data_IF_055343921841
#
_entry.id   IF_055343921841
#
_cell.length_a   1.000
_cell.length_b   1.000
_cell.length_c   1.000
_cell.angle_alpha   90.00
_cell.angle_beta   90.00
_cell.angle_gamma   90.00
#
_symmetry.space_group_name_H-M   'P 1'
#
loop_
_entity.id
_entity.type
_entity.pdbx_description
1 polymer ?
#
# COMPACT_ATOMS: atom_id res chain seq x y z
N UNK A 1 1.16 -12.02 10.62
CA UNK A 1 0.01 -11.16 9.86
C UNK A 1 -0.84 -10.37 10.58
N UNK A 2 -1.33 -8.90 10.69
CA UNK A 2 -2.00 -8.16 11.43
C UNK A 2 -3.33 -8.56 10.87
N UNK A 3 -4.15 -8.27 12.18
CA UNK A 3 -5.58 -8.78 12.09
C UNK A 3 -6.71 -7.30 11.80
N UNK A 4 -7.75 -7.33 11.54
CA UNK A 4 -8.21 -6.66 10.39
C UNK A 4 -8.39 -5.22 11.39
N UNK A 5 -8.39 -5.28 12.89
CA UNK A 5 -8.77 -4.17 14.05
C UNK A 5 -7.10 -4.01 14.03
N UNK A 6 -6.01 -4.16 13.57
CA UNK A 6 -5.00 -3.83 14.12
C UNK A 6 -4.25 -2.69 12.96
N UNK A 7 -4.55 -3.24 11.73
CA UNK A 7 -4.37 -2.41 10.31
C UNK A 7 -5.69 -1.08 10.50
N UNK A 8 -6.94 -1.11 11.27
CA UNK A 8 -7.69 0.06 11.19
C UNK A 8 -7.55 0.67 12.08
N UNK A 9 -6.61 0.37 13.76
CA UNK A 9 -5.99 1.29 14.09
C UNK A 9 -4.58 1.93 13.60
N UNK A 10 -4.05 1.51 12.95
CA UNK A 10 -2.50 1.97 12.53
C UNK A 10 -3.02 2.89 11.32
N UNK A 11 -4.14 2.82 10.36
CA UNK A 11 -4.20 3.38 9.46
C UNK A 11 -5.08 4.45 10.29
N UNK A 12 -5.53 4.60 10.93
CA UNK A 12 -6.41 6.00 11.84
C UNK A 12 -5.42 6.49 12.40
N UNK A 13 -4.22 5.91 13.09
CA UNK A 13 -3.02 6.95 13.84
C UNK A 13 -2.93 7.50 12.47
N UNK A 14 -2.35 6.96 11.68
CA UNK A 14 -1.52 7.98 10.34
C UNK A 14 -2.84 9.33 9.92
N UNK A 15 -3.97 8.39 9.82
CA UNK A 15 -4.90 9.29 9.06
C UNK A 15 -4.90 10.92 10.39
N UNK A 16 -4.69 10.46 11.67
CA UNK A 16 -4.73 12.09 12.79
C UNK A 16 -4.00 12.72 12.03
N UNK A 17 -2.85 12.37 11.83
CA UNK A 17 -1.53 13.41 11.58
C UNK A 17 -0.96 13.37 10.19
N UNK A 18 -1.65 13.49 9.60
CA UNK A 18 -1.67 14.00 7.81
C UNK A 18 -2.79 14.29 7.33
N UNK A 19 -2.71 15.43 6.63
CA UNK A 19 -3.33 15.33 5.64
C UNK A 19 -3.44 15.22 3.89
N UNK A 20 -2.26 14.54 3.78
CA UNK A 20 -2.31 13.63 2.67
C UNK A 20 -3.25 12.62 2.41
N UNK A 21 -3.95 12.26 1.59
CA UNK A 21 -4.75 11.13 1.28
C UNK A 21 -4.05 9.99 1.51
N UNK A 22 -4.77 9.39 2.29
CA UNK A 22 -3.89 7.59 2.68
C UNK A 22 -4.08 6.54 1.78
N UNK A 23 -3.42 5.96 0.73
CA UNK A 23 -3.82 4.83 0.48
C UNK A 23 -4.03 3.60 1.32
N UNK A 24 -4.49 2.54 2.05
CA UNK A 24 -4.04 2.02 2.86
C UNK A 24 -4.69 0.18 1.87
N UNK A 25 -3.64 -0.72 2.55
CA UNK A 25 -4.08 -2.50 2.46
C UNK A 25 -4.89 -2.68 2.71
N UNK A 26 -5.80 -3.39 2.23
CA UNK A 26 -6.65 -4.47 2.99
C UNK A 26 -6.71 -5.67 2.43
N UNK A 27 -5.86 -6.19 2.26
CA UNK A 27 -5.33 -7.38 2.28
C UNK A 27 -6.09 -8.39 1.59
N UNK A 28 -6.91 -9.33 2.10
CA UNK A 28 -7.87 -10.22 0.98
C UNK A 28 -9.53 -9.56 1.41
N UNK A 29 -9.46 -8.57 2.06
CA UNK A 29 -10.96 -8.15 2.82
C UNK A 29 -11.03 -8.95 4.22
N UNK A 30 -10.44 -9.57 4.59
CA UNK A 30 -10.02 -9.94 6.16
C UNK A 30 -11.02 -11.52 6.16
N UNK A 31 -11.67 -11.67 4.98
CA UNK A 31 -12.45 -12.84 5.10
C UNK A 31 -13.72 -13.09 3.46
N UNK A 32 -14.47 -13.74 4.37
CA UNK A 32 -15.57 -13.67 2.94
C UNK A 32 -16.12 -12.21 2.81
N UNK A 33 -17.55 -12.13 2.61
CA UNK A 33 -18.21 -10.86 1.68
C UNK A 33 -18.58 -10.28 2.51
N UNK A 34 -19.04 -10.25 4.00
CA UNK A 34 -19.54 -9.71 5.28
C UNK A 34 -17.93 -9.11 5.85
N UNK A 35 -16.82 -9.69 5.67
CA UNK A 35 -15.67 -9.10 6.05
C UNK A 35 -14.92 -8.11 5.36
N UNK A 36 -14.94 -8.43 3.69
CA UNK A 36 -15.10 -7.10 3.01
C UNK A 36 -15.95 -6.31 3.56
N UNK A 37 -17.28 -6.21 3.68
CA UNK A 37 -18.16 -4.63 3.57
C UNK A 37 -17.30 -4.14 4.57
N UNK A 38 -17.42 -4.92 6.05
CA UNK A 38 -16.64 -4.20 7.48
C UNK A 38 -15.65 -3.89 7.37
N UNK A 39 -14.62 -4.10 5.71
CA UNK A 39 -13.16 -3.89 6.03
C UNK A 39 -13.46 -2.42 5.25
N UNK A 40 -13.93 -1.76 4.02
CA UNK A 40 -14.24 -0.35 3.66
C UNK A 40 -15.12 0.09 4.43
N UNK A 41 -15.67 -0.11 5.22
CA UNK A 41 -16.97 0.88 6.68
C UNK A 41 -15.80 1.45 7.55
N UNK A 42 -14.62 0.41 7.71
CA UNK A 42 -13.50 0.68 8.61
C UNK A 42 -12.39 1.77 8.12
N UNK A 43 -11.89 1.16 7.28
CA UNK A 43 -11.15 2.22 6.50
C UNK A 43 -11.56 3.41 6.05
N UNK A 44 -12.95 3.74 5.90
CA UNK A 44 -13.60 5.36 5.76
C UNK A 44 -13.40 5.80 7.01
N UNK A 45 -14.09 5.31 8.14
CA UNK A 45 -13.66 5.87 9.48
C UNK A 45 -12.70 6.22 10.07
N UNK A 46 -11.56 5.20 9.51
CA UNK A 46 -9.78 5.32 9.59
C UNK A 46 -9.60 6.67 9.05
N UNK A 47 -10.39 7.14 8.46
CA UNK A 47 -10.08 8.59 7.79
C UNK A 47 -8.81 8.10 6.08
N UNK A 48 -9.45 7.00 5.81
CA UNK A 48 -8.28 6.55 4.37
C UNK A 48 -8.88 7.07 3.04
N UNK A 49 -8.45 7.85 2.16
CA UNK A 49 -8.98 7.80 0.94
C UNK A 49 -8.72 6.99 -0.05
N UNK A 50 -8.29 6.06 -0.10
CA UNK A 50 -7.72 4.82 -0.79
C UNK A 50 -7.59 3.53 -0.47
N UNK A 51 -8.02 2.33 -0.83
CA UNK A 51 -7.86 0.87 -0.38
C UNK A 51 -7.39 0.03 -1.42
N UNK A 52 -6.72 -0.81 -1.61
CA UNK A 52 -6.53 -2.23 -2.46
C UNK A 52 -6.86 -3.20 -1.66
N UNK A 53 -7.65 -4.64 -2.49
CA UNK A 53 -8.08 -5.63 -1.97
C UNK A 53 -7.42 -6.40 -3.08
N UNK A 54 -7.07 -7.73 -2.55
CA UNK A 54 -6.68 -8.77 -3.12
C UNK A 54 -7.70 -10.01 -3.67
N UNK A 55 -7.14 -10.50 -5.00
CA UNK A 55 -7.32 -12.26 -4.98
C UNK A 55 -7.03 -13.25 -4.45
N UNK A 56 -6.11 -12.94 -3.59
CA UNK A 56 -5.45 -14.22 -2.93
C UNK A 56 -6.55 -14.88 -2.05
N UNK A 57 -6.53 -16.33 -1.90
CA UNK A 57 -6.83 -17.65 -0.59
C UNK A 57 -5.97 -17.03 0.53
N UNK A 58 -6.71 -17.36 1.90
CA UNK A 58 -6.06 -17.12 2.92
C UNK A 58 -5.21 -18.38 3.18
N UNK A 59 -4.11 -18.35 3.89
CA UNK A 59 -3.21 -17.13 4.33
C UNK A 59 -2.79 -16.70 3.04
N UNK A 60 -2.73 -15.08 2.83
CA UNK A 60 -2.15 -14.63 2.26
C UNK A 60 -0.59 -14.38 1.93
N UNK A 61 -0.02 -14.39 1.02
CA UNK A 61 1.57 -14.04 1.07
C UNK A 61 1.64 -12.81 0.12
N UNK A 62 3.02 -12.00 0.85
CA UNK A 62 3.83 -11.46 -0.53
C UNK A 62 3.49 -11.48 -1.73
N UNK A 63 3.18 -10.51 -2.73
CA UNK A 63 3.12 -10.55 -4.02
C UNK A 63 4.40 -11.05 -4.87
N UNK A 64 5.42 -10.37 -4.17
CA UNK A 64 6.81 -11.03 -4.48
C UNK A 64 7.42 -12.42 -4.14
N UNK A 65 6.68 -13.16 -3.25
CA UNK A 65 6.77 -14.40 -2.82
C UNK A 65 6.32 -15.31 -3.69
N UNK A 66 6.62 -17.08 -3.68
CA UNK A 66 6.19 -18.30 -4.39
C UNK A 66 4.82 -18.92 -3.43
N UNK A 67 4.22 -19.64 -3.99
CA UNK A 67 3.21 -20.59 -3.15
C UNK A 67 1.92 -19.82 -2.78
N UNK A 68 1.06 -18.63 -3.60
CA UNK A 68 0.41 -17.94 -3.48
C UNK A 68 -1.03 -19.06 -3.69
N UNK A 69 -1.81 -18.41 -3.59
CA UNK A 69 -2.97 -19.57 -4.00
C UNK A 69 -4.30 -18.24 -4.57
N UNK A 70 -4.98 -18.29 -5.85
CA UNK A 70 -6.07 -17.33 -5.73
C UNK A 70 -7.47 -17.87 -5.22
N UNK A 71 -8.28 -17.09 -4.88
CA UNK A 71 -9.87 -17.48 -4.95
C UNK A 71 -10.10 -17.55 -6.66
N UNK A 72 -11.58 -18.06 -6.19
CA UNK A 72 -12.18 -18.11 -8.00
C UNK A 72 -12.50 -16.45 -8.37
N UNK A 73 -12.19 -15.80 -9.28
CA UNK A 73 -12.61 -14.65 -9.96
C UNK A 73 -14.28 -14.14 -9.53
N UNK A 74 -15.02 -15.42 -9.75
CA UNK A 74 -16.58 -14.55 -9.03
C UNK A 74 -16.44 -14.28 -7.69
N UNK A 75 -15.93 -15.07 -6.73
CA UNK A 75 -15.63 -14.82 -5.17
C UNK A 75 -15.01 -13.80 -5.08
N UNK A 76 -13.78 -13.03 -5.81
CA UNK A 76 -13.20 -11.61 -5.96
C UNK A 76 -14.44 -10.90 -6.21
N UNK A 77 -15.03 -11.43 -7.18
CA UNK A 77 -16.20 -9.77 -8.01
C UNK A 77 -17.45 -10.05 -6.73
N UNK A 78 -17.93 -10.57 -5.88
CA UNK A 78 -18.78 -11.07 -5.20
C UNK A 78 -18.32 -9.93 -4.08
N UNK A 79 -16.51 -10.08 -3.19
CA UNK A 79 -16.21 -9.28 -2.04
C UNK A 79 -16.36 -8.18 -2.49
N UNK A 80 -15.86 -7.30 -4.33
CA UNK A 80 -15.46 -6.57 -4.22
C UNK A 80 -17.27 -5.58 -4.77
N UNK A 81 -18.39 -6.09 -5.25
CA UNK A 81 -19.64 -5.70 -5.18
C UNK A 81 -19.82 -5.63 -3.69
N UNK A 82 -19.66 -5.91 -2.80
CA UNK A 82 -19.74 -5.65 -1.40
C UNK A 82 -19.48 -4.95 -0.59
N UNK A 83 -18.47 -4.65 -0.75
CA UNK A 83 -17.72 -3.66 -0.38
C UNK A 83 -17.94 -2.17 -0.88
N UNK A 84 -18.17 -2.01 -2.54
CA UNK A 84 -18.89 -0.83 -3.26
C UNK A 84 -20.44 -0.67 -3.00
N UNK A 85 -20.99 -1.47 -2.49
CA UNK A 85 -22.05 -1.74 -1.79
C UNK A 85 -22.79 -0.76 -0.17
N UNK A 86 -20.97 -1.42 0.24
CA UNK A 86 -21.09 -0.56 1.27
C UNK A 86 -20.29 0.73 1.98
N UNK A 87 -20.11 0.75 0.99
CA UNK A 87 -19.35 2.45 0.85
C UNK A 87 -20.55 3.57 0.77
N UNK A 88 -19.41 4.39 1.83
CA UNK A 88 -20.82 5.02 2.36
C UNK A 88 -20.30 6.42 1.48
N UNK A 89 -18.68 6.68 1.36
CA UNK A 89 -18.23 8.03 0.85
C UNK A 89 -17.89 7.84 -0.85
N UNK A 90 -19.00 8.21 -1.90
CA UNK A 90 -18.56 8.13 -3.32
C UNK A 90 -17.14 8.70 -3.97
N UNK A 91 -16.47 9.24 -2.87
CA UNK A 91 -15.14 9.44 -3.22
C UNK A 91 -14.17 8.57 -2.60
N UNK A 92 -14.62 7.75 -1.92
CA UNK A 92 -13.85 6.50 -1.20
C UNK A 92 -13.22 5.96 -2.33
N UNK A 93 -12.01 5.67 -3.01
CA UNK A 93 -11.17 5.23 -3.82
C UNK A 93 -11.00 3.61 -3.56
N UNK A 94 -11.67 2.38 -4.93
CA UNK A 94 -11.31 0.78 -4.75
C UNK A 94 -10.68 0.70 -5.18
N UNK A 95 -9.24 0.10 -5.36
CA UNK A 95 -8.31 -0.47 -6.41
C UNK A 95 -8.57 -2.00 -6.28
N UNK A 96 -9.04 -2.92 -7.54
CA UNK A 96 -9.24 -4.06 -7.38
C UNK A 96 -7.27 -4.81 -7.50
N UNK A 97 -6.60 -5.49 -6.80
CA UNK A 97 -5.72 -6.24 -7.27
C UNK A 97 -5.57 -7.20 -7.79
N UNK A 98 -5.19 -8.12 -8.42
CA UNK A 98 -4.82 -9.91 -8.98
C UNK A 98 -3.43 -10.07 -8.76
N UNK A 99 -3.21 -11.31 -8.09
CA UNK A 99 -1.74 -11.63 -7.75
C UNK A 99 -1.01 -12.69 -8.72
N UNK A 100 -2.45 -12.95 -10.06
CA UNK A 100 -2.85 -14.07 -10.47
C UNK A 100 -0.82 -14.10 -11.55
N UNK A 101 -0.15 -12.66 -12.04
CA UNK A 101 1.16 -13.04 -12.77
C UNK A 101 2.08 -14.20 -11.80
N UNK A 102 1.80 -14.29 -10.31
CA UNK A 102 2.47 -14.92 -9.78
C UNK A 102 1.97 -16.41 -9.59
N UNK A 103 0.76 -16.95 -9.94
CA UNK A 103 0.49 -18.22 -9.59
C UNK A 103 -0.34 -18.66 -10.90
N UNK A 104 -0.77 -17.72 -11.74
CA UNK A 104 -1.03 -18.13 -13.67
C UNK A 104 -0.17 -17.36 -14.51
N UNK A 105 -0.71 -16.61 -15.01
CA UNK A 105 0.24 -15.67 -16.12
C UNK A 105 -0.36 -14.41 -16.66
N UNK A 106 -0.34 -13.59 -17.21
CA UNK A 106 -0.44 -12.40 -17.37
C UNK A 106 -2.04 -12.43 -18.27
N UNK A 107 -2.35 -13.30 -19.12
CA UNK A 107 -3.45 -13.62 -19.68
C UNK A 107 -4.97 -13.54 -18.68
N UNK A 108 -4.60 -14.70 -17.56
CA UNK A 108 -5.60 -14.93 -16.72
C UNK A 108 -5.65 -13.39 -15.75
N UNK A 109 -4.43 -12.85 -15.49
CA UNK A 109 -4.04 -11.38 -14.68
C UNK A 109 -5.08 -10.39 -15.31
N UNK A 110 -4.97 -10.36 -16.33
CA UNK A 110 -5.58 -9.35 -17.27
C UNK A 110 -7.27 -9.93 -17.69
N UNK A 111 -7.51 -10.88 -17.56
CA UNK A 111 -9.14 -11.13 -17.55
C UNK A 111 -9.73 -11.35 -15.98
N UNK A 112 -8.87 -11.18 -15.07
CA UNK A 112 -9.69 -11.57 -13.70
C UNK A 112 -10.00 -9.67 -13.78
N UNK A 113 -8.95 -8.59 -13.95
CA UNK A 113 -9.16 -7.14 -13.96
C UNK A 113 -10.24 -6.52 -14.71
N UNK A 114 -10.29 -7.02 -16.03
CA UNK A 114 -11.65 -7.06 -16.84
C UNK A 114 -12.55 -7.08 -16.18
N UNK A 115 -12.69 -8.27 -15.72
CA UNK A 115 -13.60 -8.96 -14.70
C UNK A 115 -14.53 -7.98 -13.76
N UNK A 116 -13.04 -7.72 -13.38
CA UNK A 116 -13.33 -6.96 -11.75
C UNK A 116 -13.75 -4.83 -11.74
N UNK A 117 -13.20 -4.72 -13.45
CA UNK A 117 -13.73 -3.38 -13.93
C UNK A 117 -14.74 -3.07 -13.91
N UNK A 118 -15.75 -4.34 -14.87
CA UNK A 118 -17.02 -4.38 -14.86
C UNK A 118 -17.69 -4.90 -13.36
N UNK A 119 -17.71 -4.99 -12.32
CA UNK A 119 -18.12 -5.04 -10.89
C UNK A 119 -18.53 -3.08 -11.01
N UNK A 120 -17.69 -2.44 -11.30
CA UNK A 120 -17.52 -0.81 -11.17
C UNK A 120 -16.50 -0.21 -10.15
N UNK A 121 -15.28 -0.96 -9.95
CA UNK A 121 -14.19 -0.46 -9.09
C UNK A 121 -13.15 0.77 -9.79
N UNK A 122 -12.67 1.36 -8.94
CA UNK A 122 -12.02 2.88 -9.25
C UNK A 122 -10.66 2.72 -9.99
N UNK A 123 -9.84 1.79 -9.65
CA UNK A 123 -8.87 1.41 -10.03
C UNK A 123 -8.56 0.34 -10.14
N UNK A 124 -7.01 0.10 -11.18
CA UNK A 124 -7.04 -1.82 -11.10
C UNK A 124 -5.29 -2.06 -10.98
N UNK A 125 -5.09 -3.04 -10.43
CA UNK A 125 -3.43 -3.80 -9.72
C UNK A 125 -3.42 -4.62 -10.38
N UNK A 126 -2.28 -5.09 -11.25
CA UNK A 126 -1.45 -5.97 -11.31
C UNK A 126 -0.31 -6.21 -10.42
N UNK A 127 -0.06 -7.13 -9.70
CA UNK A 127 1.01 -7.20 -8.57
C UNK A 127 1.84 -8.35 -9.06
N UNK A 128 3.20 -8.13 -9.35
CA UNK A 128 4.57 -8.91 -9.76
C UNK A 128 4.98 -8.85 -11.10
N UNK A 129 3.96 -7.93 -11.78
CA UNK A 129 4.94 -8.26 -12.97
C UNK A 129 6.46 -8.15 -13.32
N UNK A 130 7.04 -8.99 -14.37
CA UNK A 130 8.45 -9.34 -14.68
C UNK A 130 9.25 -8.40 -15.33
N UNK A 131 8.78 -8.03 -16.48
CA UNK A 131 9.47 -7.05 -17.49
C UNK A 131 8.61 -5.76 -17.56
N UNK A 132 9.29 -4.78 -18.93
CA UNK A 132 8.78 -3.68 -19.17
C UNK A 132 7.57 -4.28 -20.58
N UNK A 133 8.03 -5.28 -21.26
CA UNK A 133 7.42 -5.78 -21.80
C UNK A 133 5.65 -6.29 -21.20
N UNK A 134 5.60 -7.07 -20.02
CA UNK A 134 4.66 -7.17 -19.41
C UNK A 134 3.98 -6.05 -18.57
N UNK A 135 4.69 -5.01 -18.39
CA UNK A 135 4.12 -3.70 -18.12
C UNK A 135 3.19 -2.94 -19.40
N UNK A 136 4.11 -3.17 -20.79
CA UNK A 136 3.23 -2.18 -21.75
C UNK A 136 2.25 -3.08 -21.70
N UNK A 137 1.98 -4.51 -22.04
CA UNK A 137 1.01 -5.06 -22.40
C UNK A 137 -0.12 -4.65 -21.15
N UNK A 138 0.12 -5.03 -20.17
CA UNK A 138 -0.64 -4.38 -19.41
C UNK A 138 -1.44 -3.06 -19.54
N UNK A 139 -0.42 -2.26 -19.59
CA UNK A 139 -1.36 -1.01 -19.85
C UNK A 139 -2.34 -0.83 -21.11
N UNK A 140 -1.41 -1.34 -22.78
CA UNK A 140 -1.93 -1.52 -23.69
C UNK A 140 -3.58 -2.18 -23.20
N UNK A 141 -3.78 -3.18 -22.65
CA UNK A 141 -5.02 -3.99 -22.74
C UNK A 141 -5.86 -3.31 -21.50
N UNK A 142 -5.24 -2.62 -20.47
CA UNK A 142 -6.33 -2.72 -19.50
C UNK A 142 -6.71 -0.79 -19.77
N UNK A 143 -6.19 0.14 -20.00
CA UNK A 143 -6.04 1.43 -20.05
C UNK A 143 -7.80 1.75 -21.19
N UNK A 144 -7.99 0.93 -22.15
CA UNK A 144 -9.16 1.26 -22.83
C UNK A 144 -10.62 1.22 -21.85
N UNK A 145 -10.36 0.63 -20.60
CA UNK A 145 -11.06 0.95 -19.55
C UNK A 145 -11.22 1.98 -19.26
N UNK A 146 -10.64 2.76 -19.14
CA UNK A 146 -11.01 4.18 -18.54
C UNK A 146 -10.71 4.49 -17.37
N UNK A 147 -10.21 3.02 -16.70
CA UNK A 147 -9.68 2.91 -14.88
C UNK A 147 -8.10 3.33 -14.52
N UNK A 148 -7.65 4.04 -13.67
CA UNK A 148 -6.52 4.06 -13.39
C UNK A 148 -5.75 3.13 -12.88
N UNK A 149 -4.68 2.99 -13.68
CA UNK A 149 -3.47 1.73 -13.18
C UNK A 149 -2.76 2.03 -12.62
N UNK A 150 -2.30 1.04 -10.89
CA UNK A 150 -1.45 0.96 -10.21
C UNK A 150 -0.03 0.07 -10.86
N UNK A 151 1.10 0.82 -10.28
CA UNK A 151 2.40 0.17 -10.51
C UNK A 151 2.93 -0.14 -9.07
N UNK A 152 3.00 -1.02 -8.54
CA UNK A 152 4.30 -1.23 -7.50
C UNK A 152 5.47 -1.87 -8.31
N UNK A 153 6.54 -1.25 -7.17
CA UNK A 153 7.61 -0.51 -7.50
C UNK A 153 8.68 -0.80 -6.22
N UNK A 154 9.26 -2.15 -6.20
CA UNK A 154 9.62 -3.12 -4.68
C UNK A 154 10.53 -3.35 -5.19
N UNK A 155 12.33 -2.92 -4.62
CA UNK A 155 13.45 -2.66 -5.01
C UNK A 155 13.73 -4.06 -4.88
N UNK A 156 15.01 -5.06 -4.99
CA UNK A 156 15.14 -6.61 -5.56
C UNK A 156 13.85 -7.10 -4.93
N UNK A 157 12.44 -7.07 -5.79
CA UNK A 157 11.66 -7.77 -5.74
C UNK A 157 11.88 -8.18 -7.31
N UNK A 158 10.29 -8.58 -7.76
CA UNK A 158 10.06 -9.82 -9.30
C UNK A 158 10.21 -8.28 -10.13
N UNK A 159 9.17 -7.15 -9.71
CA UNK A 159 8.86 -6.30 -10.73
C UNK A 159 10.26 -5.30 -11.47
N UNK A 160 10.34 -4.78 -12.71
CA UNK A 160 11.03 -4.06 -13.21
C UNK A 160 11.36 -2.34 -12.00
N UNK A 161 12.40 -1.90 -11.88
CA UNK A 161 12.28 -0.89 -11.19
C UNK A 161 12.89 0.21 -11.65
N UNK A 162 11.43 1.14 -12.32
CA UNK A 162 11.67 1.74 -12.63
C UNK A 162 11.40 3.63 -12.48
N UNK A 163 11.93 4.90 -12.65
CA UNK A 163 11.44 6.09 -12.74
C UNK A 163 10.35 6.46 -13.06
N UNK A 164 9.41 7.47 -11.75
CA UNK A 164 7.93 7.35 -12.30
C UNK A 164 7.70 8.25 -13.23
N UNK A 165 8.72 8.69 -14.18
CA UNK A 165 8.42 9.04 -15.44
C UNK A 165 8.60 8.08 -16.67
N UNK A 166 9.43 6.91 -16.30
CA UNK A 166 9.25 5.92 -17.03
C UNK A 166 7.88 5.61 -16.86
N UNK A 167 7.12 4.96 -15.44
CA UNK A 167 6.39 4.42 -15.76
C UNK A 167 4.75 5.47 -16.08
N UNK A 168 4.69 6.30 -15.99
CA UNK A 168 3.92 7.05 -16.39
C UNK A 168 4.14 6.95 -18.27
N UNK A 169 5.09 6.77 -18.87
CA UNK A 169 5.26 7.08 -20.07
C UNK A 169 4.71 5.66 -20.96
N UNK A 170 5.00 4.04 -19.64
CA UNK A 170 3.76 3.43 -19.95
C UNK A 170 2.55 3.25 -19.64
N UNK A 171 1.87 4.37 -18.95
CA UNK A 171 0.85 4.75 -19.46
C UNK A 171 0.22 4.05 -17.82
N UNK A 172 1.09 3.63 -16.90
CA UNK A 172 0.33 3.76 -15.28
C UNK A 172 0.06 5.40 -14.53
N UNK A 173 -0.86 5.28 -13.97
CA UNK A 173 -1.05 6.84 -13.19
C UNK A 173 -0.85 7.03 -11.73
N UNK A 174 -0.47 6.37 -11.04
CA UNK A 174 0.44 6.21 -10.05
C UNK A 174 1.43 4.79 -9.51
N UNK A 175 2.44 4.57 -8.77
CA UNK A 175 3.00 3.92 -8.00
C UNK A 175 2.99 4.26 -7.21
N UNK A 176 3.46 3.09 -6.46
CA UNK A 176 4.02 3.02 -4.68
C UNK A 176 5.45 1.99 -4.97
N UNK A 177 5.65 2.40 -3.53
CA UNK A 177 7.03 2.08 -3.03
C UNK A 177 7.05 1.79 -1.67
N UNK A 178 6.35 0.50 -1.68
CA UNK A 178 6.06 0.22 -0.09
C UNK A 178 6.55 -0.05 0.97
N UNK A 179 8.17 -0.66 0.31
CA UNK A 179 8.92 -0.98 1.33
C UNK A 179 10.62 -0.42 1.74
N UNK A 180 10.60 0.73 0.52
CA UNK A 180 11.89 1.45 0.63
C UNK A 180 11.88 2.36 2.16
N UNK A 181 11.22 3.01 2.41
CA UNK A 181 11.19 3.54 3.85
C UNK A 181 11.59 2.42 4.81
N UNK A 182 10.93 1.37 4.92
CA UNK A 182 11.25 0.21 5.64
C UNK A 182 12.68 -0.57 5.71
N UNK A 183 13.05 -0.57 4.66
CA UNK A 183 14.15 -1.07 4.14
C UNK A 183 15.65 0.13 4.54
N UNK A 184 15.47 1.22 4.12
CA UNK A 184 16.11 2.31 4.84
C UNK A 184 16.46 2.31 6.48
N UNK A 185 15.18 2.58 6.98
CA UNK A 185 14.78 2.35 8.62
C UNK A 185 15.79 1.28 9.49
N UNK A 186 15.72 0.16 8.68
CA UNK A 186 16.65 -0.93 9.29
C UNK A 186 17.84 -1.19 8.98
N UNK A 187 18.22 -0.52 7.60
CA UNK A 187 19.68 -0.17 7.46
C UNK A 187 20.44 0.68 8.43
N UNK A 188 19.53 2.16 8.44
CA UNK A 188 20.00 2.95 9.58
C UNK A 188 20.24 3.08 11.00
N UNK A 189 18.85 2.17 11.35
CA UNK A 189 18.72 1.24 12.91
C UNK A 189 20.10 0.51 13.11
N UNK A 190 20.11 -0.59 12.25
CA UNK A 190 20.97 -1.62 12.37
C UNK A 190 22.70 -0.69 12.51
N UNK A 191 23.08 0.00 11.38
CA UNK A 191 24.40 0.24 11.41
C UNK A 191 24.39 1.08 13.25
N UNK A 192 23.19 2.06 13.02
CA UNK A 192 23.51 2.53 14.56
C UNK A 192 23.56 1.49 15.56
N UNK A 193 23.49 0.38 15.83
CA UNK A 193 23.15 -0.41 17.18
C UNK A 193 24.95 -1.16 16.90
N UNK A 194 25.04 -1.11 15.47
CA UNK A 194 26.43 -2.15 15.83
C UNK A 194 27.60 -1.21 16.03
N UNK A 195 27.29 -0.10 15.74
CA UNK A 195 28.30 1.19 16.04
C UNK A 195 28.34 1.29 17.84
N UNK A 196 26.93 1.63 18.17
CA UNK A 196 26.81 1.30 19.39
C UNK A 196 27.43 0.69 20.33
N UNK A 197 27.38 -0.36 20.07
CA UNK A 197 28.22 -1.67 20.88
C UNK A 197 29.40 -1.92 20.40
N UNK A 198 29.95 -1.69 19.07
CA UNK A 198 31.72 -1.86 18.65
C UNK A 198 32.23 -0.19 19.80
N UNK A 199 31.69 1.02 20.13
CA UNK A 199 32.12 2.00 20.34
C UNK A 199 32.07 2.00 21.76
N UNK A 200 31.91 0.80 22.64
CA UNK A 200 31.87 1.29 23.74
C UNK A 200 30.35 2.01 24.72
N UNK A 201 29.20 1.70 23.53
CA UNK A 201 27.57 2.22 24.25
C UNK A 201 27.93 3.84 23.18
N UNK A 202 28.39 4.34 22.39
CA UNK A 202 28.74 5.49 21.78
C UNK A 202 28.02 5.68 20.88
N UNK A 203 27.73 6.72 19.84
CA UNK A 203 26.65 6.73 18.50
C UNK A 203 28.29 8.42 18.10
N UNK A 204 29.29 8.66 18.90
CA UNK A 204 30.07 9.80 18.13
C UNK A 204 30.85 9.56 16.73
N UNK A 205 30.62 8.11 16.15
CA UNK A 205 31.80 8.15 15.15
C UNK A 205 30.39 7.81 14.21
N UNK A 206 29.11 7.93 14.30
CA UNK A 206 27.95 8.38 13.36
C UNK A 206 27.21 9.37 13.99
N UNK A 207 27.64 10.34 14.46
CA UNK A 207 26.88 11.42 15.03
C UNK A 207 26.37 12.79 13.46
N UNK A 208 27.28 12.75 12.41
CA UNK A 208 26.58 13.45 11.57
C UNK A 208 25.63 12.85 10.71
N UNK A 209 25.15 11.26 11.05
CA UNK A 209 24.18 10.40 10.25
C UNK A 209 22.94 10.69 11.14
N UNK A 210 22.97 11.14 12.51
CA UNK A 210 22.04 11.26 13.04
C UNK A 210 21.73 12.84 13.02
N UNK A 211 19.90 12.62 12.70
CA UNK A 211 18.74 14.09 12.81
C UNK A 211 19.33 14.67 13.98
N UNK A 212 19.94 15.69 14.07
CA UNK A 212 19.97 16.93 15.52
C UNK A 212 18.96 16.77 16.17
N UNK A 213 19.00 16.55 17.74
CA UNK A 213 17.61 16.51 18.17
C UNK A 213 16.68 17.71 18.23
N UNK A 214 16.96 19.07 18.23
CA UNK A 214 16.55 20.44 17.67
C UNK A 214 15.66 20.12 16.43
N UNK A 215 16.16 19.64 15.63
CA UNK A 215 15.87 19.24 14.36
C UNK A 215 14.61 18.51 14.57
N UNK A 216 14.55 17.13 14.90
CA UNK A 216 13.47 16.00 15.28
C UNK A 216 12.70 16.60 16.35
N UNK A 217 12.41 17.32 17.21
CA UNK A 217 11.69 18.19 18.09
C UNK A 217 10.32 19.00 16.89
N UNK A 218 11.51 19.90 16.03
CA UNK A 218 10.60 20.83 15.03
C UNK A 218 9.67 20.02 14.37
N UNK A 219 10.68 19.09 14.12
CA UNK A 219 9.77 17.92 12.57
C UNK A 219 8.57 17.36 13.65
N UNK A 220 8.50 16.83 14.52
CA UNK A 220 7.32 16.79 15.01
C UNK A 220 6.27 17.42 16.00
N UNK A 221 6.29 18.66 15.63
CA UNK A 221 5.92 19.80 15.82
C UNK A 221 5.83 20.04 17.88
N UNK A 222 6.53 20.38 18.16
CA UNK A 222 7.15 20.49 20.02
C UNK A 222 6.70 22.18 20.06
N UNK A 223 7.49 22.91 19.03
CA UNK A 223 7.11 24.36 19.20
C UNK A 223 5.43 24.57 19.04
N UNK A 224 4.62 24.07 18.27
CA UNK A 224 3.37 24.28 18.81
C UNK A 224 3.29 23.40 19.76
N UNK A 225 3.04 22.83 20.50
CA UNK A 225 2.71 22.36 21.44
C UNK A 225 2.88 23.30 22.73
N UNK A 226 4.08 23.49 22.82
CA UNK A 226 4.82 24.70 23.42
C UNK A 226 3.75 25.85 22.96
N UNK A 227 3.41 26.28 22.05
CA UNK A 227 2.91 27.50 22.28
C UNK A 227 1.60 27.66 22.58
N UNK A 228 0.90 26.15 22.24
CA UNK A 228 -0.46 26.06 22.75
C UNK A 228 -0.74 26.34 24.31
N UNK A 229 0.56 25.44 24.99
CA UNK A 229 0.39 25.14 26.73
C UNK A 229 0.61 26.80 27.23
N UNK A 230 1.59 27.60 26.84
CA UNK A 230 1.53 28.89 27.01
C UNK A 230 0.17 29.94 26.85
N UNK A 231 -0.54 29.61 25.65
CA UNK A 231 -1.92 30.04 25.14
C UNK A 231 -2.84 29.64 26.32
N UNK A 232 -2.76 28.66 27.11
CA UNK A 232 -4.51 28.03 27.51
C UNK A 232 -3.74 27.38 29.17
N UNK A 233 -2.21 26.96 29.53
CA UNK A 233 -1.67 26.65 30.40
C UNK A 233 -1.60 27.63 31.56
N UNK A 234 -1.23 27.80 32.66
CA UNK A 234 -0.95 28.95 33.70
C UNK A 234 0.76 29.06 33.66
#
# INVERSE_FOLDING_TARGET
MLTQTEMFEHIRRICRVTSVPIFADADTGYGGVLEAQRTIELWEEAGASVLHIEDQAMPKKCGHFTGKQLIPAEEMRQKLRAMLDARSDPDFFVVARTDAMGVTDLDDAIARLESYAAVGVDGLYVDAPRSVEQLAEISRRLKPLGLPLLFNMVRSGKSPYLTLREAYDLGFDYAICPVEPMLAMHKAVKEMMETFMREGCSTNAIADRLTPFDEFNDFIGLREFVAREKQFGS
#
